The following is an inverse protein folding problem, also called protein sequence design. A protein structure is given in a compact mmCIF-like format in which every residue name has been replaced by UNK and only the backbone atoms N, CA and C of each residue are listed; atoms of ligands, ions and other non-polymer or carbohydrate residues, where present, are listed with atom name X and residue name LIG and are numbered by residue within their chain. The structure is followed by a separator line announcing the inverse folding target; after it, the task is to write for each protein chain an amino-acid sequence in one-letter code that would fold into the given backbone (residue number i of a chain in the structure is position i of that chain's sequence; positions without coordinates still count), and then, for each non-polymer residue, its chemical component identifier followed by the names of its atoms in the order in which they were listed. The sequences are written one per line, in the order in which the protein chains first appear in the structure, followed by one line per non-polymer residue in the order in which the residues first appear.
data_IF_017333747354
#
_entry.id   IF_017333747354
#
_cell.length_a   1.000
_cell.length_b   1.000
_cell.length_c   1.000
_cell.angle_alpha   90.00
_cell.angle_beta   90.00
_cell.angle_gamma   90.00
#
_symmetry.space_group_name_H-M   'P 1'
#
loop_
_entity.id
_entity.type
_entity.pdbx_description
1 polymer ?
#
# COMPACT_ATOMS: atom_id res chain seq x y z
N UNK A 1 43.46 -26.67 -16.89
CA UNK A 1 43.42 -26.07 -15.39
C UNK A 1 42.91 -24.54 -15.17
N UNK A 2 41.40 -24.99 -15.45
CA UNK A 2 40.71 -23.39 -15.59
C UNK A 2 39.64 -23.28 -14.20
N UNK A 3 40.33 -22.62 -13.82
CA UNK A 3 39.82 -21.69 -12.20
C UNK A 3 38.11 -21.31 -12.83
N UNK A 4 37.21 -22.06 -13.04
CA UNK A 4 35.99 -21.50 -12.72
C UNK A 4 35.80 -20.64 -11.41
N UNK A 5 35.90 -19.50 -11.17
CA UNK A 5 35.61 -18.80 -10.15
C UNK A 5 34.00 -18.63 -10.35
N UNK A 6 33.12 -19.54 -9.39
CA UNK A 6 31.94 -19.41 -9.60
C UNK A 6 31.31 -18.49 -7.79
N UNK A 7 31.99 -17.47 -8.33
CA UNK A 7 31.36 -16.34 -6.98
C UNK A 7 29.56 -16.98 -7.35
N UNK A 8 28.86 -17.74 -6.92
CA UNK A 8 27.70 -17.84 -6.18
C UNK A 8 28.00 -16.98 -5.16
N UNK A 9 27.49 -15.48 -5.43
CA UNK A 9 27.27 -14.26 -4.41
C UNK A 9 26.46 -15.04 -2.75
N UNK A 10 27.30 -15.42 -2.05
CA UNK A 10 26.00 -15.87 -0.47
C UNK A 10 24.86 -14.54 -0.46
N UNK A 11 24.05 -14.88 0.00
CA UNK A 11 22.94 -14.19 0.68
C UNK A 11 23.62 -13.53 1.30
N UNK A 12 24.15 -12.37 1.42
CA UNK A 12 24.51 -11.16 2.81
C UNK A 12 23.69 -11.70 3.85
N UNK A 13 24.23 -11.64 4.80
CA UNK A 13 23.74 -11.63 6.11
C UNK A 13 23.61 -10.40 6.17
N UNK A 14 22.26 -9.95 7.16
CA UNK A 14 21.79 -8.69 7.81
C UNK A 14 23.12 -8.03 8.47
N UNK A 15 23.96 -8.82 8.78
CA UNK A 15 25.03 -8.18 10.15
C UNK A 15 25.63 -7.70 9.04
N UNK A 16 26.34 -8.34 7.66
CA UNK A 16 27.19 -8.06 6.52
C UNK A 16 26.94 -6.56 6.28
N UNK A 17 25.07 -6.21 6.28
CA UNK A 17 24.89 -5.00 5.72
C UNK A 17 25.10 -4.01 6.56
N UNK A 18 24.97 -4.13 7.93
CA UNK A 18 25.00 -3.57 9.29
C UNK A 18 26.46 -3.21 9.47
N UNK A 19 27.58 -3.87 9.17
CA UNK A 19 28.82 -3.79 8.93
C UNK A 19 29.09 -2.51 8.16
N UNK A 20 28.46 -2.61 7.06
CA UNK A 20 29.19 -1.86 5.56
C UNK A 20 28.15 -0.85 5.40
N UNK A 21 26.97 -0.26 6.09
CA UNK A 21 25.85 0.19 5.52
C UNK A 21 25.03 0.52 6.46
N UNK A 22 25.43 0.59 7.98
CA UNK A 22 25.12 0.59 9.11
C UNK A 22 23.92 1.86 8.79
N UNK A 23 24.05 3.39 8.35
CA UNK A 23 23.25 4.24 8.51
C UNK A 23 22.05 4.02 7.30
N UNK A 24 22.56 3.70 6.56
CA UNK A 24 21.48 2.78 5.34
C UNK A 24 20.47 2.15 5.80
N UNK A 25 21.24 1.46 6.38
CA UNK A 25 20.00 0.24 6.71
C UNK A 25 19.29 0.43 8.05
N UNK A 26 19.28 1.26 8.74
CA UNK A 26 18.84 2.34 9.70
C UNK A 26 17.84 3.08 9.29
N UNK A 27 17.92 4.00 7.91
CA UNK A 27 17.24 4.84 7.55
C UNK A 27 16.05 4.13 6.55
N UNK A 28 16.53 2.70 5.90
CA UNK A 28 15.23 2.03 5.79
C UNK A 28 14.75 1.48 6.48
N UNK A 29 15.36 1.14 7.58
CA UNK A 29 14.14 0.16 9.06
C UNK A 29 13.62 1.54 9.64
N UNK A 30 13.85 2.92 9.47
CA UNK A 30 12.89 3.73 10.34
C UNK A 30 11.81 3.87 9.47
N UNK A 31 11.82 3.86 8.06
CA UNK A 31 10.56 4.62 6.81
C UNK A 31 9.91 3.18 7.14
N UNK A 32 9.98 1.76 7.37
CA UNK A 32 9.47 0.78 7.26
C UNK A 32 8.52 0.94 8.31
N UNK A 33 9.12 1.16 9.68
CA UNK A 33 8.26 1.85 10.48
C UNK A 33 7.67 2.77 11.06
N UNK A 34 7.53 3.99 10.60
CA UNK A 34 7.15 5.11 11.08
C UNK A 34 5.93 5.37 10.03
N UNK A 35 5.90 4.70 8.79
CA UNK A 35 4.74 4.73 8.09
C UNK A 35 3.71 3.05 7.33
N UNK A 36 2.60 2.63 6.86
CA UNK A 36 2.30 1.79 6.57
C UNK A 36 2.90 1.31 5.33
N UNK A 37 3.43 1.98 4.62
CA UNK A 37 3.75 1.96 3.02
C UNK A 37 4.89 2.94 2.56
N UNK A 38 6.35 2.57 2.33
CA UNK A 38 6.86 3.47 1.70
C UNK A 38 6.79 3.32 0.22
N UNK A 39 7.05 4.28 -0.29
CA UNK A 39 6.90 4.55 -1.63
C UNK A 39 8.72 5.40 -2.35
N UNK A 40 8.54 4.98 -3.40
CA UNK A 40 10.03 5.08 -3.66
C UNK A 40 9.76 7.06 -3.75
N UNK A 41 9.09 7.70 -3.81
CA UNK A 41 9.26 8.87 -4.08
C UNK A 41 9.15 9.87 -2.63
N UNK A 42 9.49 9.23 -1.50
CA UNK A 42 9.56 9.49 0.19
C UNK A 42 10.97 9.31 -0.02
N UNK A 43 11.75 8.45 -0.31
CA UNK A 43 13.06 8.28 -0.94
C UNK A 43 13.72 7.05 -1.44
N UNK A 44 13.90 7.70 -2.75
CA UNK A 44 14.57 6.79 -3.66
C UNK A 44 15.72 6.17 -3.54
N UNK A 45 16.36 6.76 -2.51
CA UNK A 45 17.73 6.09 -2.77
C UNK A 45 17.70 5.33 -1.85
N UNK A 46 17.21 5.41 -0.63
CA UNK A 46 16.61 4.25 0.19
C UNK A 46 15.82 3.17 -0.41
N UNK A 47 15.29 3.37 -0.84
CA UNK A 47 14.06 3.05 -1.59
C UNK A 47 14.91 1.55 -2.89
N UNK A 48 15.55 2.17 -3.53
CA UNK A 48 16.15 1.62 -4.34
C UNK A 48 17.16 0.37 -3.26
N UNK A 49 17.93 0.59 -2.13
CA UNK A 49 18.74 0.10 -1.60
C UNK A 49 17.57 -1.08 -0.74
N UNK A 50 16.38 -0.87 -0.35
CA UNK A 50 15.54 -2.66 -0.11
C UNK A 50 15.45 -3.09 -1.07
N UNK A 51 14.93 -2.54 -2.32
CA UNK A 51 14.74 -3.15 -3.16
C UNK A 51 15.90 -4.77 -3.64
N UNK A 52 17.36 -3.95 -3.61
CA UNK A 52 18.47 -4.32 -4.08
C UNK A 52 19.19 -5.71 -3.03
N UNK A 53 18.14 -5.27 -1.65
CA UNK A 53 18.95 -5.81 -0.73
C UNK A 53 17.51 -6.62 -0.05
N UNK A 54 16.45 -6.85 -0.41
CA UNK A 54 15.20 -7.15 -0.08
C UNK A 54 15.09 -8.12 0.32
N UNK A 55 15.76 -9.33 0.20
CA UNK A 55 15.91 -10.89 0.99
C UNK A 55 16.71 -10.77 2.03
N UNK A 56 17.56 -9.71 2.55
CA UNK A 56 18.02 -9.57 3.46
C UNK A 56 17.18 -8.96 4.77
N UNK A 57 16.59 -7.86 4.50
CA UNK A 57 15.48 -7.33 5.25
C UNK A 57 14.45 -8.39 5.53
N UNK A 58 13.79 -8.94 4.01
CA UNK A 58 12.55 -9.96 4.76
C UNK A 58 13.16 -10.82 5.63
N UNK A 59 14.06 -11.63 5.51
CA UNK A 59 14.22 -12.55 6.51
C UNK A 59 14.86 -11.78 7.77
N UNK A 60 15.86 -10.56 7.56
CA UNK A 60 15.82 -9.87 9.16
C UNK A 60 14.22 -9.35 10.39
N UNK A 61 13.08 -9.39 9.14
CA UNK A 61 12.25 -9.26 10.27
C UNK A 61 11.32 -10.59 10.33
N UNK A 62 11.20 -11.98 9.36
CA UNK A 62 10.51 -13.10 9.74
C UNK A 62 11.30 -13.54 10.93
N UNK A 63 13.08 -13.41 11.02
CA UNK A 63 13.99 -14.21 11.96
C UNK A 63 13.38 -13.55 14.07
N UNK A 64 13.74 -12.04 13.51
CA UNK A 64 13.08 -11.29 14.66
C UNK A 64 12.04 -11.02 15.21
N UNK A 65 11.27 -10.81 14.33
CA UNK A 65 9.73 -10.09 15.26
C UNK A 65 8.79 -11.59 14.33
N UNK A 66 8.56 -12.36 13.48
CA UNK A 66 7.53 -13.27 12.83
C UNK A 66 6.69 -12.18 11.66
N UNK A 67 7.64 -11.08 11.23
CA UNK A 67 6.81 -10.00 10.32
C UNK A 67 6.87 -10.13 8.94
N UNK A 68 6.48 -10.42 8.34
CA UNK A 68 6.51 -9.89 6.91
C UNK A 68 6.48 -9.00 5.75
N UNK A 69 7.75 -8.91 5.21
CA UNK A 69 8.25 -7.70 4.00
C UNK A 69 7.61 -8.00 2.39
N UNK A 70 6.94 -7.24 2.56
CA UNK A 70 5.99 -6.97 0.80
C UNK A 70 7.01 -6.02 0.41
N UNK A 71 7.56 -6.19 -1.04
CA UNK A 71 8.67 -5.34 -1.60
C UNK A 71 7.99 -5.78 -3.41
N UNK A 72 7.71 -4.47 -3.73
CA UNK A 72 7.02 -4.14 -4.91
C UNK A 72 7.84 -3.44 -6.03
N UNK A 73 7.33 -2.77 -7.32
CA UNK A 73 8.22 -2.02 -8.07
C UNK A 73 7.75 -0.39 -7.84
N UNK A 74 6.64 -0.29 -7.12
CA UNK A 74 6.02 0.72 -6.70
C UNK A 74 5.94 1.32 -5.03
N UNK A 75 6.07 0.21 -4.60
CA UNK A 75 5.87 0.03 -2.63
C UNK A 75 6.66 -0.97 -2.00
N UNK A 76 6.80 -0.81 -0.28
CA UNK A 76 6.77 -1.97 0.27
C UNK A 76 5.79 -1.47 1.94
N UNK A 77 5.46 -2.32 2.40
CA UNK A 77 4.90 -2.68 3.77
C UNK A 77 5.61 -3.98 4.49
N UNK A 78 5.61 -3.57 5.74
CA UNK A 78 5.56 -4.28 6.99
C UNK A 78 4.41 -4.98 7.42
N UNK A 79 3.97 -6.21 7.44
CA UNK A 79 3.05 -6.80 7.78
C UNK A 79 2.87 -7.80 9.27
N UNK A 80 1.83 -7.28 10.06
CA UNK A 80 1.98 -7.53 11.48
C UNK A 80 1.00 -8.80 11.79
N UNK A 81 1.47 -9.97 11.73
CA UNK A 81 0.48 -10.92 11.70
C UNK A 81 -0.34 -11.14 13.30
N UNK A 82 0.56 -11.07 14.48
CA UNK A 82 0.72 -11.08 15.30
C UNK A 82 0.96 -9.75 16.24
N UNK A 83 -0.62 -9.64 16.88
CA UNK A 83 -0.45 -8.38 18.45
C UNK A 83 0.07 -9.20 19.20
N UNK A 84 1.12 -8.98 20.26
CA UNK A 84 1.76 -9.68 21.46
C UNK A 84 1.16 -9.07 22.43
N UNK A 85 1.06 -7.17 22.39
CA UNK A 85 0.73 -6.79 23.81
C UNK A 85 -0.95 -6.53 23.93
N UNK A 86 -1.43 -7.72 25.02
CA UNK A 86 -2.69 -7.53 25.13
C UNK A 86 -3.57 -6.83 25.98
N UNK A 87 -2.55 -5.79 26.58
CA UNK A 87 -3.75 -4.14 26.79
C UNK A 87 -3.79 -3.63 25.87
N UNK A 88 -3.46 -3.35 24.68
CA UNK A 88 -3.90 -3.00 23.19
C UNK A 88 -4.94 -2.82 22.38
N UNK A 89 -6.13 -2.67 22.54
CA UNK A 89 -7.14 -2.86 22.12
C UNK A 89 -6.89 -3.03 20.70
N UNK A 90 -7.81 -3.57 20.03
CA UNK A 90 -8.06 -3.38 18.44
C UNK A 90 -7.91 -1.78 18.14
N UNK A 91 -9.23 -1.24 18.92
CA UNK A 91 -9.21 0.23 18.42
C UNK A 91 -8.40 0.66 18.85
N UNK A 92 -7.06 0.62 19.24
CA UNK A 92 -6.13 1.24 19.42
C UNK A 92 -4.28 0.96 18.75
N UNK A 93 -5.10 -0.14 17.78
CA UNK A 93 -4.18 -0.70 17.18
C UNK A 93 -4.11 0.18 15.57
N UNK A 94 -2.94 0.71 15.30
CA UNK A 94 -2.28 1.79 14.37
C UNK A 94 -3.14 1.20 12.93
N UNK A 95 -4.18 0.48 12.83
CA UNK A 95 -4.67 0.16 11.59
C UNK A 95 -5.76 0.96 11.04
N UNK A 96 -5.68 0.95 9.84
CA UNK A 96 -6.78 1.56 8.74
C UNK A 96 -7.85 0.54 8.96
N UNK A 97 -8.62 1.41 9.49
CA UNK A 97 -10.47 0.89 10.07
C UNK A 97 -11.50 1.89 9.79
N UNK A 98 -12.43 1.55 8.92
CA UNK A 98 -13.44 2.39 9.29
C UNK A 98 -14.47 1.88 9.63
N UNK A 99 -15.05 2.12 10.77
CA UNK A 99 -16.37 1.45 11.70
C UNK A 99 -17.25 1.87 11.44
N UNK A 100 -17.88 3.09 10.52
CA UNK A 100 -19.18 3.25 10.50
C UNK A 100 -19.62 2.35 8.56
N UNK A 101 -20.68 1.89 8.87
CA UNK A 101 -21.48 1.38 7.27
C UNK A 101 -21.14 1.82 6.69
N UNK A 102 -21.51 3.55 6.42
CA UNK A 102 -21.27 4.34 4.84
C UNK A 102 -20.33 4.36 4.75
N UNK A 103 -19.17 4.82 5.86
CA UNK A 103 -17.61 4.84 5.66
C UNK A 103 -16.76 3.90 4.99
N UNK A 104 -17.39 2.49 5.24
CA UNK A 104 -16.44 1.05 4.57
C UNK A 104 -17.16 1.01 3.27
N UNK A 105 -18.88 1.49 2.85
CA UNK A 105 -19.20 1.35 1.39
C UNK A 105 -18.40 2.32 1.00
N UNK A 106 -18.01 3.71 1.10
CA UNK A 106 -17.52 4.75 0.36
C UNK A 106 -15.94 4.35 0.34
N UNK A 107 -15.39 3.51 0.98
CA UNK A 107 -14.32 2.82 0.25
C UNK A 107 -14.27 1.86 -0.35
N UNK A 108 -15.72 0.76 -0.26
CA UNK A 108 -15.90 -0.31 -1.63
C UNK A 108 -15.69 0.60 -2.79
N UNK A 109 -16.53 1.65 -2.76
CA UNK A 109 -16.92 2.76 -3.93
C UNK A 109 -15.76 3.46 -4.43
N UNK A 110 -14.66 3.60 -3.62
CA UNK A 110 -13.27 4.55 -3.79
C UNK A 110 -12.47 3.20 -4.64
N UNK A 111 -12.78 2.07 -4.54
CA UNK A 111 -12.00 0.97 -5.13
C UNK A 111 -12.40 0.53 -6.19
N UNK A 112 -14.00 0.17 -6.11
CA UNK A 112 -14.83 0.54 -7.40
C UNK A 112 -14.15 1.31 -8.72
N UNK A 113 -14.59 2.80 -7.83
CA UNK A 113 -14.37 4.05 -9.05
C UNK A 113 -12.27 4.29 -9.58
N UNK A 114 -11.81 3.71 -8.82
CA UNK A 114 -10.61 3.21 -8.87
C UNK A 114 -10.21 2.43 -10.00
N UNK A 115 -10.53 0.69 -9.97
CA UNK A 115 -10.66 0.04 -11.56
C UNK A 115 -11.67 0.03 -12.33
N UNK A 116 -12.62 0.60 -12.16
CA UNK A 116 -13.20 1.13 -13.53
C UNK A 116 -12.35 2.43 -14.57
N UNK A 117 -11.59 3.36 -13.47
CA UNK A 117 -10.87 4.59 -13.99
C UNK A 117 -9.58 3.85 -14.28
N UNK A 118 -9.17 3.27 -14.03
CA UNK A 118 -7.78 2.07 -14.90
C UNK A 118 -8.26 1.70 -16.02
N UNK A 119 -9.49 1.45 -15.85
CA UNK A 119 -9.94 0.44 -16.90
C UNK A 119 -10.13 1.57 -18.17
N UNK A 120 -10.81 2.68 -17.78
CA UNK A 120 -11.00 3.68 -19.03
C UNK A 120 -9.83 4.25 -19.34
N UNK A 121 -8.98 4.74 -18.76
CA UNK A 121 -7.67 5.33 -18.72
C UNK A 121 -6.62 4.45 -19.62
N UNK A 122 -7.12 3.21 -19.73
CA UNK A 122 -5.97 2.02 -19.58
C UNK A 122 -4.51 2.20 -18.71
N UNK A 123 -4.45 2.31 -17.73
CA UNK A 123 -3.74 2.78 -17.09
C UNK A 123 -3.02 1.47 -16.13
N UNK A 124 -2.37 0.88 -16.19
CA UNK A 124 -1.98 0.07 -15.69
C UNK A 124 -0.76 -0.11 -14.67
N UNK A 125 -0.62 -0.80 -13.94
CA UNK A 125 0.78 -1.37 -12.73
C UNK A 125 1.83 -0.42 -12.56
N UNK A 126 2.01 -0.71 -14.00
CA UNK A 126 3.76 -0.66 -14.22
C UNK A 126 3.82 0.94 -15.17
N UNK A 127 2.56 1.46 -15.47
CA UNK A 127 2.96 2.83 -15.50
C UNK A 127 3.67 3.88 -14.37
N UNK A 128 4.48 4.86 -15.13
CA UNK A 128 4.83 5.10 -14.11
C UNK A 128 4.25 6.57 -13.70
N UNK A 129 3.37 7.00 -14.24
CA UNK A 129 2.68 8.19 -13.08
C UNK A 129 1.13 7.12 -12.39
N UNK A 130 0.87 7.59 -11.48
CA UNK A 130 -0.19 7.11 -10.73
C UNK A 130 -1.55 7.67 -11.64
N UNK A 131 -2.42 7.20 -11.01
CA UNK A 131 -3.95 7.70 -11.67
C UNK A 131 -4.25 9.16 -10.45
N UNK A 132 -4.90 10.01 -11.13
CA UNK A 132 -5.54 11.50 -10.47
C UNK A 132 -6.84 11.40 -10.79
N UNK A 133 -7.46 11.89 -10.14
CA UNK A 133 -8.70 12.40 -10.08
C UNK A 133 -9.09 13.57 -9.28
N UNK A 134 -10.48 14.08 -9.70
CA UNK A 134 -10.94 14.92 -9.34
C UNK A 134 -11.97 14.88 -8.01
N UNK A 135 -11.98 15.44 -7.07
CA UNK A 135 -12.81 15.21 -5.96
C UNK A 135 -14.33 15.01 -6.12
N UNK A 136 -14.62 16.13 -7.21
CA UNK A 136 -15.94 15.99 -8.18
C UNK A 136 -16.63 14.89 -8.23
N UNK A 137 -15.35 14.13 -9.28
CA UNK A 137 -15.51 12.82 -10.16
C UNK A 137 -15.69 11.61 -8.94
N UNK A 138 -15.26 11.50 -8.14
CA UNK A 138 -15.31 10.59 -6.90
C UNK A 138 -16.78 10.83 -6.09
N UNK A 139 -17.42 12.14 -6.21
CA UNK A 139 -18.49 12.34 -5.28
C UNK A 139 -19.40 12.39 -6.20
N UNK A 140 -19.89 12.50 -7.21
CA UNK A 140 -20.58 12.58 -8.38
C UNK A 140 -20.67 10.33 -8.53
N UNK A 141 -19.70 9.91 -8.83
CA UNK A 141 -19.83 8.39 -8.69
C UNK A 141 -20.33 7.74 -7.65
N UNK A 142 -19.97 8.38 -6.43
CA UNK A 142 -20.47 7.82 -5.15
C UNK A 142 -21.52 7.96 -4.60
N UNK A 143 -22.15 9.37 -5.42
CA UNK A 143 -23.42 9.75 -5.26
C UNK A 143 -24.71 8.45 -5.87
N UNK A 144 -24.00 8.56 -7.11
CA UNK A 144 -24.83 7.29 -8.41
C UNK A 144 -25.27 6.37 -7.73
N UNK A 145 -23.71 5.42 -7.14
CA UNK A 145 -23.96 4.46 -6.50
C UNK A 145 -24.42 4.46 -5.56
N UNK A 146 -24.53 4.84 -4.24
CA UNK A 146 -25.40 5.23 -3.41
C UNK A 146 -26.53 4.85 -3.57
N UNK A 147 -27.53 5.65 -4.90
CA UNK A 147 -28.74 5.29 -5.23
C UNK A 147 -29.32 4.26 -5.86
N UNK A 148 -28.03 4.07 -6.71
CA UNK A 148 -28.34 2.11 -7.00
C UNK A 148 -28.80 1.29 -5.95
N UNK A 149 -27.48 1.45 -5.22
CA UNK A 149 -27.49 0.43 -3.89
C UNK A 149 -28.59 0.71 -3.02
N UNK A 150 -29.61 2.29 -2.61
CA UNK A 150 -30.27 2.18 -1.83
C UNK A 150 -31.72 3.45 -2.53
N UNK A 151 -32.11 2.98 -3.34
CA UNK A 151 -33.34 3.72 -4.20
C UNK A 151 -34.06 4.24 -3.35
N UNK A 152 -34.64 3.24 -2.33
CA UNK A 152 -35.89 3.76 -1.22
C UNK A 152 -35.02 5.00 0.13
N UNK A 153 -33.75 5.39 -0.05
CA UNK A 153 -33.13 6.58 0.35
C UNK A 153 -32.52 7.78 -0.30
N UNK A 154 -33.00 7.84 -1.38
CA UNK A 154 -32.45 9.18 -2.08
C UNK A 154 -32.57 10.22 -1.49
N UNK A 155 -33.48 10.74 -0.18
CA UNK A 155 -33.27 11.84 0.59
C UNK A 155 -32.03 11.66 1.11
N UNK A 156 -31.62 10.63 1.98
CA UNK A 156 -30.31 10.23 2.69
C UNK A 156 -29.07 10.45 2.23
N UNK A 157 -29.09 9.78 0.74
CA UNK A 157 -28.22 10.28 0.43
C UNK A 157 -27.92 10.79 -0.99
N UNK A 158 -28.95 12.33 -1.01
CA UNK A 158 -28.36 13.30 -1.49
C UNK A 158 -27.40 13.68 -1.61
N UNK A 159 -27.19 14.29 -2.74
CA UNK A 159 -25.70 14.62 -3.15
C UNK A 159 -24.69 15.62 -1.66
N UNK A 160 -24.97 16.59 -1.23
CA UNK A 160 -24.52 17.46 -0.30
C UNK A 160 -23.87 16.51 1.06
N UNK A 161 -25.62 15.75 1.58
CA UNK A 161 -24.96 14.70 2.47
C UNK A 161 -24.43 13.55 2.26
N UNK A 162 -23.98 13.04 1.50
CA UNK A 162 -22.96 12.07 0.72
C UNK A 162 -21.73 12.71 0.73
N UNK A 163 -21.36 13.92 0.27
CA UNK A 163 -20.07 14.86 0.66
C UNK A 163 -20.13 15.05 1.78
N UNK A 164 -20.93 15.86 2.71
CA UNK A 164 -20.74 16.04 3.77
C UNK A 164 -20.32 15.00 5.24
N UNK A 165 -21.16 14.25 5.15
CA UNK A 165 -21.05 12.97 5.99
C UNK A 165 -20.53 11.28 5.66
N UNK A 166 -20.21 11.30 4.60
CA UNK A 166 -19.78 10.51 4.34
C UNK A 166 -18.16 10.38 3.69
N UNK A 167 -17.93 10.96 1.80
CA UNK A 167 -16.91 11.03 1.63
C UNK A 167 -15.47 12.07 2.29
N UNK A 168 -16.01 13.27 2.45
CA UNK A 168 -15.32 14.21 3.25
C UNK A 168 -14.90 13.48 4.08
N UNK A 169 -15.74 13.02 5.50
CA UNK A 169 -14.77 12.51 6.17
C UNK A 169 -13.74 11.53 6.01
N UNK A 170 -14.11 10.10 4.79
CA UNK A 170 -13.03 9.77 5.11
C UNK A 170 -11.55 9.77 4.15
N UNK A 171 -11.99 11.00 3.74
CA UNK A 171 -10.39 11.36 2.60
C UNK A 171 -9.21 12.13 4.01
N UNK A 172 -9.61 11.96 5.24
CA UNK A 172 -7.98 12.60 5.81
C UNK A 172 -7.91 11.35 6.42
N UNK A 173 -8.45 10.00 6.45
CA UNK A 173 -8.05 8.70 6.85
C UNK A 173 -7.19 7.97 5.37
N UNK A 174 -7.72 8.48 3.95
CA UNK A 174 -7.29 7.81 2.91
C UNK A 174 -6.06 8.29 2.90
N UNK A 175 -5.91 9.74 3.30
CA UNK A 175 -4.47 10.40 3.21
C UNK A 175 -3.66 9.99 4.55
N UNK A 176 -4.08 9.64 5.80
CA UNK A 176 -3.42 9.33 6.59
C UNK A 176 -2.51 7.68 6.61
N UNK A 177 -3.21 6.95 5.66
CA UNK A 177 -3.09 5.99 5.60
C UNK A 177 -2.39 5.36 4.54
N UNK A 178 -1.89 6.97 3.42
CA UNK A 178 -1.22 6.88 2.25
C UNK A 178 -1.83 5.65 1.37
N UNK A 179 -3.01 5.89 0.98
CA UNK A 179 -3.87 5.56 -0.23
C UNK A 179 -4.00 6.36 -1.23
N UNK A 180 -4.13 8.04 -0.95
CA UNK A 180 -4.27 9.12 -1.25
C UNK A 180 -3.40 10.09 -0.78
N UNK A 181 -3.17 10.89 -2.02
CA UNK A 181 -2.69 12.06 -1.64
C UNK A 181 -2.92 13.34 -2.16
N UNK A 182 -3.36 14.33 -1.67
CA UNK A 182 -4.00 15.70 -2.08
C UNK A 182 -2.66 16.40 -2.90
N UNK A 183 -3.13 16.49 -4.19
CA UNK A 183 -2.39 17.10 -4.74
C UNK A 183 -2.35 19.15 -4.75
N UNK A 184 -1.68 19.57 -3.84
CA UNK A 184 -1.77 21.17 -3.77
C UNK A 184 -1.84 21.91 -4.99
N UNK A 185 -2.78 22.73 -5.04
CA UNK A 185 -2.59 23.92 -5.93
C UNK A 185 -1.65 24.83 -6.36
N UNK A 186 -1.07 25.02 -7.62
CA UNK A 186 -0.16 26.31 -7.69
C UNK A 186 -0.10 27.44 -6.61
N UNK A 187 0.98 28.43 -6.42
CA UNK A 187 0.73 28.85 -5.43
C UNK A 187 -0.15 30.62 -5.93
N UNK A 188 -1.25 31.01 -4.90
CA UNK A 188 -2.19 32.25 -5.47
C UNK A 188 -3.30 31.38 -6.60
N UNK A 189 -3.85 30.16 -6.32
CA UNK A 189 -4.64 29.53 -7.35
C UNK A 189 -5.99 29.36 -6.46
N UNK A 190 -7.24 29.68 -6.01
CA UNK A 190 -8.16 29.51 -5.50
C UNK A 190 -8.67 28.30 -6.20
N UNK A 191 -8.51 26.32 -5.46
CA UNK A 191 -9.30 25.63 -5.67
C UNK A 191 -10.91 25.39 -5.28
N UNK A 192 -11.76 25.71 -5.86
CA UNK A 192 -12.71 24.69 -5.50
C UNK A 192 -12.63 23.45 -4.69
N UNK A 193 -13.22 22.72 -3.92
CA UNK A 193 -13.23 21.61 -3.50
C UNK A 193 -13.43 20.45 -4.09
N UNK A 194 -15.00 20.67 -5.40
CA UNK A 194 -14.96 19.90 -6.49
C UNK A 194 -13.65 19.21 -7.32
N UNK A 195 -13.00 20.83 -7.62
CA UNK A 195 -11.74 20.72 -8.17
C UNK A 195 -10.62 19.87 -7.72
N UNK A 196 -10.40 19.70 -6.63
CA UNK A 196 -9.24 19.28 -5.79
C UNK A 196 -9.20 18.15 -6.09
N UNK A 197 -7.61 17.97 -7.02
CA UNK A 197 -6.65 16.57 -7.38
C UNK A 197 -6.65 15.93 -6.39
N UNK A 198 -6.66 14.77 -6.08
CA UNK A 198 -6.46 13.11 -5.51
C UNK A 198 -5.03 12.48 -6.78
N UNK A 199 -4.01 12.21 -5.85
CA UNK A 199 -3.42 11.02 -6.55
C UNK A 199 -3.56 9.75 -6.16
N UNK A 200 -3.99 8.55 -6.71
CA UNK A 200 -4.23 7.26 -6.16
C UNK A 200 -2.85 6.80 -5.98
N UNK A 201 -2.52 6.02 -4.68
CA UNK A 201 -1.16 6.00 -4.47
C UNK A 201 -0.96 4.36 -4.54
N UNK A 202 0.31 3.58 -4.34
CA UNK A 202 0.78 2.60 -5.11
C UNK A 202 -0.33 1.13 -4.09
N UNK A 203 -0.53 2.08 -2.77
CA UNK A 203 -1.10 0.94 -1.63
C UNK A 203 -2.51 0.50 -1.94
N UNK A 204 -3.49 1.26 -3.22
CA UNK A 204 -4.58 0.99 -3.75
C UNK A 204 -4.79 0.06 -4.53
N UNK A 205 -3.63 -0.32 -5.22
CA UNK A 205 -3.41 -1.44 -5.86
C UNK A 205 -3.25 -3.00 -5.40
N UNK A 206 -2.92 -2.93 -4.20
CA UNK A 206 -2.68 -3.72 -3.36
C UNK A 206 -4.39 -4.49 -3.44
N UNK A 207 -5.57 -3.68 -3.10
CA UNK A 207 -6.67 -3.86 -3.31
C UNK A 207 -7.72 -4.49 -4.00
N UNK A 208 -6.73 -4.15 -5.85
CA UNK A 208 -7.51 -4.29 -7.21
C UNK A 208 -7.30 -5.98 -6.79
N UNK A 209 -8.80 -6.73 -7.30
CA UNK A 209 -8.68 -8.14 -7.43
C UNK A 209 -8.29 -8.83 -8.54
N UNK A 210 -7.50 -8.06 -9.09
CA UNK A 210 -6.74 -8.55 -10.81
C UNK A 210 -4.73 -8.62 -10.16
N UNK A 211 -5.10 -8.42 -9.10
CA UNK A 211 -3.47 -8.43 -7.96
C UNK A 211 -4.32 -9.28 -7.29
N UNK A 212 -5.18 -9.45 -6.20
CA UNK A 212 -5.39 -10.78 -5.37
C UNK A 212 -5.82 -12.07 -6.25
N UNK A 213 -5.81 -11.78 -7.34
CA UNK A 213 -6.30 -13.25 -7.94
C UNK A 213 -5.01 -13.70 -8.35
N UNK A 214 -3.52 -13.09 -8.38
CA UNK A 214 -2.38 -13.80 -8.80
C UNK A 214 -1.90 -14.47 -8.12
N UNK A 215 -1.37 -16.06 -8.31
CA UNK A 215 -0.94 -16.91 -7.34
C UNK A 215 0.51 -16.08 -7.02
N UNK A 216 0.45 -15.97 -5.89
CA UNK A 216 1.44 -15.87 -5.03
C UNK A 216 2.46 -17.26 -5.60
N UNK A 217 3.65 -17.02 -6.16
CA UNK A 217 4.83 -18.12 -6.69
C UNK A 217 5.39 -18.22 -5.32
N UNK A 218 5.18 -19.32 -4.88
CA UNK A 218 5.17 -19.88 -3.59
C UNK A 218 6.74 -20.61 -3.94
N UNK A 219 7.88 -19.70 -3.09
CA UNK A 219 9.21 -19.91 -3.23
C UNK A 219 9.26 -21.62 -2.62
N UNK A 220 9.46 -22.59 -3.67
CA UNK A 220 9.78 -23.99 -3.79
C UNK A 220 10.62 -23.72 -2.42
N UNK A 221 10.70 -24.28 -1.72
CA UNK A 221 11.47 -25.11 -0.64
C UNK A 221 11.78 -26.26 -1.36
N UNK A 222 12.86 -26.53 -1.98
CA UNK A 222 13.64 -27.93 -2.30
C UNK A 222 13.72 -28.65 -0.80
N UNK A 223 12.74 -29.47 -0.83
CA UNK A 223 13.04 -30.47 0.16
C UNK A 223 14.62 -31.65 -0.34
N UNK A 224 15.51 -30.83 0.29
CA UNK A 224 16.66 -32.37 0.55
C UNK A 224 16.71 -33.43 0.51
N UNK A 225 17.16 -34.45 -0.32
CA UNK A 225 16.90 -35.88 -0.27
C UNK A 225 17.49 -36.57 1.27
N UNK A 226 16.26 -37.03 2.05
CA UNK A 226 16.64 -38.15 2.92
C UNK A 226 18.15 -39.02 2.64
N UNK A 227 19.46 -38.79 2.92
CA UNK A 227 20.36 -39.63 3.29
C UNK A 227 19.92 -40.64 3.65
N UNK A 228 19.26 -41.46 3.60
CA UNK A 228 19.14 -42.61 4.37
C UNK A 228 20.21 -43.29 4.97
N UNK A 229 21.00 -43.66 5.97
CA UNK A 229 21.95 -44.20 6.62
C UNK A 229 21.67 -45.52 6.30
N UNK A 230 23.16 -46.30 6.00
CA UNK A 230 23.37 -47.71 5.89
C UNK A 230 23.75 -48.07 7.53
#
# INVERSE_FOLDING_TARGET
MIKMTDEFQRPHAMNDLLERHKDRVQEVLNILLESPYFYPQDNDNAFRFLSRYQQEFARFFADHFGWELFVDVKCARVYKPTWYNASISPSNRELFNFSRRDECIAFMLLLEFFEHKLEVESITVDDKDNLRFKFGELLEYTVQRFHELYPGNATDYAEESVRAKIVRPIMPQLEKYRFLKKILPPKDERVEEEDTIYEALPALYHYNVSRLSRPVEAVTVKEEPDHGTD
#
